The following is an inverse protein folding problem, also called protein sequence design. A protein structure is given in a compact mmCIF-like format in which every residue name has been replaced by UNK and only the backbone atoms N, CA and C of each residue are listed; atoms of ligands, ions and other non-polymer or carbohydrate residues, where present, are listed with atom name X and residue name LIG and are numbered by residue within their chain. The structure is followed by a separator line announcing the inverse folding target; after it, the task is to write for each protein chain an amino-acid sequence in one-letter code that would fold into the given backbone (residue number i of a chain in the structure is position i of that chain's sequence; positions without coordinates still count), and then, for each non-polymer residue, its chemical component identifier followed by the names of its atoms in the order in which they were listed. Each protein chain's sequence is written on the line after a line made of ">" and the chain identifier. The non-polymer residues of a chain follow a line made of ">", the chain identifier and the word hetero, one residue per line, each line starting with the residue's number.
data_IF_321322765674
#
_entry.id   IF_321322765674
#
_cell.length_a   1.000
_cell.length_b   1.000
_cell.length_c   1.000
_cell.angle_alpha   90.00
_cell.angle_beta   90.00
_cell.angle_gamma   90.00
#
_symmetry.space_group_name_H-M   'P 1'
#
loop_
_entity.id
_entity.type
_entity.pdbx_description
1 polymer ?
#
# COMPACT_ATOMS: atom_id res chain seq x y z
N UNK A 1 1.16 9.80 10.18
CA UNK A 1 1.29 9.75 8.43
C UNK A 1 2.32 10.71 8.53
N UNK A 2 2.13 11.72 7.64
CA UNK A 2 3.06 12.70 7.14
C UNK A 2 4.29 13.65 8.26
N UNK A 3 3.72 13.30 9.57
CA UNK A 3 4.68 13.85 10.36
C UNK A 3 6.18 12.98 10.69
N UNK A 4 5.79 11.06 9.87
CA UNK A 4 6.59 10.60 9.97
C UNK A 4 7.42 10.41 8.57
N UNK A 5 6.81 11.00 7.65
CA UNK A 5 7.23 11.37 6.30
C UNK A 5 8.43 12.94 6.24
N UNK A 6 8.15 13.77 7.29
CA UNK A 6 8.65 15.08 7.70
C UNK A 6 10.02 14.36 8.23
N UNK A 7 9.81 13.66 9.30
CA UNK A 7 11.04 12.87 10.13
C UNK A 7 12.34 12.36 9.57
N UNK A 8 11.40 11.48 8.62
CA UNK A 8 12.43 10.72 7.57
C UNK A 8 12.90 11.42 6.95
N UNK A 9 12.54 12.57 6.02
CA UNK A 9 13.14 13.18 5.23
C UNK A 9 14.16 14.28 5.75
N UNK A 10 14.06 14.51 7.17
CA UNK A 10 14.78 15.53 8.22
C UNK A 10 16.43 14.39 8.11
N UNK A 11 15.87 12.99 8.54
CA UNK A 11 17.51 12.16 8.72
C UNK A 11 18.41 12.12 7.31
N UNK A 12 17.75 12.62 6.05
CA UNK A 12 18.60 12.67 4.49
C UNK A 12 19.18 14.15 4.70
N UNK A 13 20.94 13.79 4.82
CA UNK A 13 21.74 14.62 5.51
C UNK A 13 21.68 15.45 3.56
N UNK A 14 21.84 16.80 4.21
CA UNK A 14 22.58 17.72 3.06
C UNK A 14 21.11 17.98 1.93
N UNK A 15 20.07 17.70 2.07
CA UNK A 15 18.97 18.06 0.96
C UNK A 15 18.79 19.31 1.22
N UNK A 16 18.83 20.49 -0.30
CA UNK A 16 18.29 21.73 0.03
C UNK A 16 16.99 21.94 0.05
N UNK A 17 17.18 22.74 1.29
CA UNK A 17 15.03 23.09 1.63
C UNK A 17 14.34 23.38 0.45
N UNK A 18 14.46 23.74 -0.97
CA UNK A 18 13.50 23.46 -2.05
C UNK A 18 13.41 22.64 -2.62
N UNK A 19 14.48 21.74 -2.57
CA UNK A 19 14.20 20.11 -2.67
C UNK A 19 13.36 19.28 -1.85
N UNK A 20 13.50 19.98 -0.59
CA UNK A 20 12.72 18.97 0.22
C UNK A 20 11.31 19.26 0.33
N UNK A 21 10.62 20.56 -0.04
CA UNK A 21 9.23 21.20 -0.49
C UNK A 21 8.82 20.52 -1.42
N UNK A 22 9.74 20.35 -2.61
CA UNK A 22 9.60 19.71 -3.73
C UNK A 22 9.12 18.12 -3.44
N UNK A 23 10.25 17.43 -3.14
CA UNK A 23 9.74 16.35 -2.99
C UNK A 23 8.55 16.18 -1.63
N UNK A 24 7.98 16.79 -0.85
CA UNK A 24 6.87 16.59 -0.40
C UNK A 24 5.55 16.89 -0.94
N UNK A 25 5.54 17.40 -1.67
CA UNK A 25 4.33 18.06 -2.90
C UNK A 25 4.46 16.60 -3.78
N UNK A 26 5.72 15.97 -3.95
CA UNK A 26 5.47 15.21 -4.93
C UNK A 26 4.82 14.16 -4.58
N UNK A 27 5.14 13.67 -2.75
CA UNK A 27 4.99 12.07 -2.68
C UNK A 27 3.58 12.50 -1.75
N UNK A 28 3.21 13.75 -1.93
CA UNK A 28 1.49 14.33 -1.37
C UNK A 28 0.94 13.79 -2.62
N UNK A 29 0.87 14.03 -3.93
CA UNK A 29 0.34 13.69 -5.38
C UNK A 29 0.61 12.36 -5.24
N UNK A 30 1.47 11.76 -5.25
CA UNK A 30 2.03 10.25 -5.29
C UNK A 30 0.91 9.77 -4.33
N UNK A 31 0.54 9.78 -3.48
CA UNK A 31 -0.57 9.40 -2.04
C UNK A 31 -1.56 9.72 -2.76
N UNK A 32 -2.02 10.58 -2.84
CA UNK A 32 -3.33 11.20 -3.77
C UNK A 32 -3.88 10.15 -4.85
N UNK A 33 -2.76 9.73 -5.37
CA UNK A 33 -2.99 9.26 -6.82
C UNK A 33 -3.10 8.00 -6.62
N UNK A 34 -2.39 7.35 -5.25
CA UNK A 34 -2.80 6.16 -5.19
C UNK A 34 -3.69 5.63 -4.68
N UNK A 35 -4.86 6.56 -3.55
CA UNK A 35 -5.60 6.33 -3.26
C UNK A 35 -7.07 6.22 -4.28
N UNK A 36 -6.90 7.38 -5.47
CA UNK A 36 -8.14 6.92 -6.22
C UNK A 36 -8.06 5.87 -6.83
N UNK A 37 -6.39 5.61 -7.11
CA UNK A 37 -6.23 4.59 -7.88
C UNK A 37 -6.69 3.09 -7.18
N UNK A 38 -6.78 2.97 -5.96
CA UNK A 38 -7.28 2.25 -4.89
C UNK A 38 -8.78 1.84 -4.38
N UNK A 39 -9.44 2.81 -4.74
CA UNK A 39 -10.92 2.90 -4.46
C UNK A 39 -11.11 3.04 -5.89
N UNK A 40 -10.80 2.13 -6.96
CA UNK A 40 -11.24 1.99 -8.18
C UNK A 40 -10.86 0.41 -8.26
N UNK A 41 -9.52 -0.04 -7.94
CA UNK A 41 -9.05 -1.10 -8.19
C UNK A 41 -9.74 -1.73 -7.17
N UNK A 42 -9.87 -1.84 -6.06
CA UNK A 42 -10.83 -2.87 -5.05
C UNK A 42 -11.99 -2.75 -5.30
N UNK A 43 -12.48 -2.50 -5.75
CA UNK A 43 -14.25 -2.48 -6.13
C UNK A 43 -14.03 -3.04 -7.46
N UNK A 44 -13.16 -3.71 -8.44
CA UNK A 44 -12.71 -3.88 -9.99
C UNK A 44 -11.91 -5.15 -10.05
N UNK A 45 -11.55 -5.69 -10.89
CA UNK A 45 -11.25 -6.92 -11.10
C UNK A 45 -9.97 -6.75 -10.66
N UNK A 46 -9.16 -7.80 -10.48
CA UNK A 46 -7.39 -8.38 -10.27
C UNK A 46 -6.30 -7.69 -11.34
N UNK A 47 -7.21 -7.47 -12.96
CA UNK A 47 -6.19 -6.72 -13.48
C UNK A 47 -6.08 -4.98 -12.97
N UNK A 48 -6.90 -4.86 -12.79
CA UNK A 48 -6.61 -2.94 -12.20
C UNK A 48 -6.11 -3.12 -10.98
N UNK A 49 -6.35 -4.14 -10.17
CA UNK A 49 -5.67 -4.38 -9.19
C UNK A 49 -4.14 -4.37 -9.32
N UNK A 50 -3.85 -4.98 -9.74
CA UNK A 50 -2.14 -5.16 -10.21
C UNK A 50 -2.08 -4.24 -11.34
N UNK A 51 -2.41 -3.53 -12.21
CA UNK A 51 -1.93 -2.12 -12.37
C UNK A 51 -2.18 -1.24 -11.72
N UNK A 52 -3.00 -0.83 -10.90
CA UNK A 52 -2.55 0.26 -9.52
C UNK A 52 -1.35 0.14 -8.53
N UNK A 53 -1.49 -1.60 -8.30
CA UNK A 53 -0.33 -2.21 -7.85
C UNK A 53 1.18 -1.55 -8.29
N UNK A 54 1.10 -2.07 -9.64
CA UNK A 54 2.33 -2.35 -10.37
C UNK A 54 3.25 -0.27 -10.50
N UNK A 55 1.85 0.60 -10.87
CA UNK A 55 2.27 2.17 -11.09
C UNK A 55 2.32 2.31 -9.57
N UNK A 56 1.54 2.15 -8.44
CA UNK A 56 1.80 2.81 -7.24
C UNK A 56 3.38 2.40 -6.54
N UNK A 57 3.25 1.20 -6.23
CA UNK A 57 4.30 0.46 -5.45
C UNK A 57 5.95 0.41 -5.96
N UNK A 58 5.40 -0.47 -7.44
CA UNK A 58 6.48 -0.49 -8.24
C UNK A 58 6.98 0.61 -8.95
N UNK A 59 6.11 1.85 -8.99
CA UNK A 59 6.52 2.80 -10.02
C UNK A 59 6.86 2.49 -11.75
N UNK A 60 6.13 1.44 -12.00
CA UNK A 60 6.27 1.38 -13.62
C UNK A 60 7.99 1.06 -13.58
N UNK A 61 8.28 0.12 -12.76
CA UNK A 61 9.55 -0.67 -13.16
C UNK A 61 9.17 -1.80 -13.54
N UNK A 62 10.16 -2.65 -14.26
CA UNK A 62 10.11 -3.76 -14.82
C UNK A 62 10.42 -4.40 -13.29
N UNK A 63 9.31 -5.60 -13.36
CA UNK A 63 9.71 -6.52 -12.10
C UNK A 63 8.85 -7.96 -12.49
N UNK A 64 9.03 -8.77 -11.75
CA UNK A 64 8.53 -10.12 -11.85
C UNK A 64 7.17 -10.58 -11.49
N UNK A 65 6.12 -10.74 -12.37
CA UNK A 65 4.95 -10.55 -12.33
C UNK A 65 4.09 -11.52 -11.08
N UNK A 66 4.99 -12.64 -11.18
CA UNK A 66 4.66 -13.31 -9.71
C UNK A 66 4.94 -12.65 -8.26
N UNK A 67 5.73 -11.43 -8.03
CA UNK A 67 5.54 -10.80 -7.09
C UNK A 67 4.57 -9.79 -6.92
N UNK A 68 3.93 -9.56 -8.21
CA UNK A 68 2.82 -9.12 -8.17
C UNK A 68 1.07 -9.61 -8.23
N UNK A 69 1.31 -10.46 -8.54
CA UNK A 69 0.53 -11.62 -8.49
C UNK A 69 0.50 -11.96 -7.08
N UNK A 70 1.79 -11.85 -6.18
CA UNK A 70 1.48 -12.22 -4.58
C UNK A 70 0.90 -11.37 -4.06
N UNK A 71 1.26 -10.14 -4.56
CA UNK A 71 0.91 -8.52 -4.19
C UNK A 71 -0.85 -8.34 -3.99
N UNK A 72 -1.06 -8.96 -5.16
CA UNK A 72 -2.54 -8.83 -5.50
C UNK A 72 -3.53 -9.65 -4.46
N UNK A 73 -3.03 -11.02 -4.72
CA UNK A 73 -3.83 -11.64 -3.72
C UNK A 73 -3.47 -11.24 -1.98
N UNK A 74 -2.61 -11.02 -1.88
CA UNK A 74 -2.56 -10.80 -0.28
C UNK A 74 -3.10 -8.88 0.21
N UNK A 75 -3.22 -8.16 -0.79
CA UNK A 75 -3.85 -7.25 -0.78
C UNK A 75 -5.90 -7.32 -0.41
N UNK A 76 -6.22 -8.45 -1.60
CA UNK A 76 -7.18 -9.17 -1.25
C UNK A 76 -7.53 -9.83 -0.27
N UNK A 77 -6.65 -10.67 -0.05
CA UNK A 77 -6.96 -11.28 1.66
C UNK A 77 -7.28 -10.36 2.54
N UNK A 78 -6.31 -9.14 2.65
CA UNK A 78 -6.21 -8.31 4.17
C UNK A 78 -7.80 -7.71 3.86
N UNK A 79 -8.00 -7.53 2.55
CA UNK A 79 -9.70 -6.31 2.39
C UNK A 79 -10.66 -7.59 3.34
N UNK A 80 -10.61 -8.81 2.63
CA UNK A 80 -11.44 -9.80 3.52
C UNK A 80 -11.52 -9.98 4.96
N UNK A 81 -10.38 -9.72 5.09
CA UNK A 81 -9.92 -10.18 6.74
C UNK A 81 -10.29 -8.38 7.48
N UNK A 82 -10.12 -7.72 7.03
CA UNK A 82 -10.77 -6.25 7.28
C UNK A 82 -11.91 -6.14 7.52
N UNK A 83 -12.89 -6.98 6.11
CA UNK A 83 -13.60 -6.36 6.58
C UNK A 83 -14.68 -7.40 7.32
N UNK A 84 -14.36 -8.46 7.56
CA UNK A 84 -14.62 -9.48 9.27
C UNK A 84 -14.07 -8.92 10.44
N UNK A 85 -13.81 -8.14 10.50
CA UNK A 85 -13.23 -7.82 12.03
C UNK A 85 -14.34 -6.78 13.10
N UNK A 86 -14.19 -7.11 14.14
CA UNK A 86 -14.98 -6.17 14.88
C UNK A 86 -15.42 -4.68 14.73
N UNK A 87 -16.06 -4.00 14.50
CA UNK A 87 -16.15 -2.67 14.38
C UNK A 87 -15.92 -1.79 15.52
N UNK A 88 -16.71 -2.70 16.62
CA UNK A 88 -16.54 -2.10 17.63
C UNK A 88 -15.19 -2.33 18.53
N UNK A 89 -14.75 -2.99 18.36
CA UNK A 89 -12.87 -2.86 19.02
C UNK A 89 -12.29 -2.40 17.83
N UNK A 90 -12.69 -2.12 16.48
CA UNK A 90 -11.41 -0.93 16.16
C UNK A 90 -12.14 0.22 16.35
N UNK A 91 -13.57 0.93 16.28
CA UNK A 91 -13.62 1.94 16.69
C UNK A 91 -13.20 2.64 18.62
N UNK A 92 -13.22 1.47 18.97
CA UNK A 92 -13.54 2.36 20.78
C UNK A 92 -11.92 1.87 20.80
N UNK A 93 -11.41 1.04 20.41
CA UNK A 93 -9.53 0.58 20.19
C UNK A 93 -8.77 1.06 19.60
N UNK A 94 -9.15 1.26 18.22
CA UNK A 94 -8.25 1.53 17.18
C UNK A 94 -7.21 0.34 16.95
N UNK A 95 -7.64 -0.76 17.16
CA UNK A 95 -6.67 -2.00 17.27
C UNK A 95 -6.96 -1.94 15.47
N UNK A 96 -5.94 -2.02 14.35
CA UNK A 96 -6.62 -2.93 13.70
C UNK A 96 -5.22 -4.17 13.05
N UNK A 97 -5.74 -5.02 13.03
CA UNK A 97 -4.69 -6.63 13.01
C UNK A 97 -4.58 -6.67 11.28
N UNK A 98 -3.09 -6.87 10.87
CA UNK A 98 -3.28 -7.61 9.75
C UNK A 98 -2.53 -8.75 9.56
N UNK A 99 -3.13 -9.44 8.46
CA UNK A 99 -2.85 -10.73 7.88
C UNK A 99 -0.88 -10.86 7.76
N UNK A 100 -0.65 -11.62 8.57
CA UNK A 100 1.66 -11.89 7.76
C UNK A 100 1.49 -12.20 6.37
N UNK A 101 2.48 -11.60 5.79
CA UNK A 101 2.15 -12.16 4.19
C UNK A 101 2.80 -13.61 4.17
N UNK A 102 3.72 -13.92 5.43
CA UNK A 102 4.40 -15.66 4.48
C UNK A 102 3.15 -16.53 5.24
N UNK A 103 2.40 -16.45 6.24
CA UNK A 103 0.93 -16.96 6.21
C UNK A 103 0.35 -17.58 4.69
N UNK A 104 0.41 -16.06 3.70
CA UNK A 104 -0.54 -15.79 2.81
C UNK A 104 0.31 -16.82 1.53
N UNK A 105 1.25 -16.62 1.41
CA UNK A 105 2.58 -17.58 0.63
C UNK A 105 2.24 -18.49 0.89
N UNK A 106 2.22 -18.94 2.11
CA UNK A 106 2.11 -20.62 2.62
C UNK A 106 1.01 -21.31 2.23
N UNK A 107 0.31 -20.68 2.14
CA UNK A 107 -1.65 -20.96 1.71
C UNK A 107 -1.53 -21.24 0.02
N UNK A 108 -0.68 -20.13 -0.81
CA UNK A 108 -0.74 -19.98 -2.17
C UNK A 108 -0.46 -21.43 -2.48
N UNK A 109 0.90 -21.82 -2.02
CA UNK A 109 1.74 -22.69 -2.33
C UNK A 109 1.18 -24.27 -2.30
N UNK A 110 0.45 -24.22 -1.67
CA UNK A 110 -0.64 -25.81 -1.41
C UNK A 110 -1.98 -25.73 -2.60
N UNK A 111 -2.11 -24.69 -2.76
CA UNK A 111 -3.24 -24.99 -4.06
C UNK A 111 -2.68 -25.47 -5.53
#
# INVERSE_FOLDING_TARGET
>A
MWVDVETRLGHLKEVRRSYRKQFLAEISDQFRASQIAYDEAVLSDDTVLASAVWRTIFGFRNMDPRVLETMVFYIRKQIDFLDHQNSEEVLFRGAVEFLPLKTIIDKMNTV
#
